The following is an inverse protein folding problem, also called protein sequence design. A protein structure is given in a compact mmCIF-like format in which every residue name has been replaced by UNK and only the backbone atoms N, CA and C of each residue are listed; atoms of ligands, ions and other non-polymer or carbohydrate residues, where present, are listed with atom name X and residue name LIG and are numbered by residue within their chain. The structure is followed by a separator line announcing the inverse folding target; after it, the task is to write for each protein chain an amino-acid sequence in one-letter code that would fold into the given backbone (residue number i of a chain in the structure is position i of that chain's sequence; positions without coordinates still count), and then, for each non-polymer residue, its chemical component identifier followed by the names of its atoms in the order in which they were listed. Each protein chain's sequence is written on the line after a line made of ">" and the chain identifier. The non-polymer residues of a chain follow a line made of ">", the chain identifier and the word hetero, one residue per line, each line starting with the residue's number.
data_IF_572156492299
#
_entry.id   IF_572156492299
#
_cell.length_a   1.000
_cell.length_b   1.000
_cell.length_c   1.000
_cell.angle_alpha   90.00
_cell.angle_beta   90.00
_cell.angle_gamma   90.00
#
_symmetry.space_group_name_H-M   'P 1'
#
loop_
_entity.id
_entity.type
_entity.pdbx_description
1 polymer ?
#
# COMPACT_ATOMS: atom_id res chain seq x y z
N UNK A 1 -18.59 9.52 -8.17
CA UNK A 1 -17.17 8.50 -7.73
C UNK A 1 -17.87 7.97 -6.07
N UNK A 2 -18.27 6.66 -6.42
CA UNK A 2 -18.86 6.43 -4.79
C UNK A 2 -18.47 4.97 -4.58
N UNK A 3 -17.87 3.89 -4.98
CA UNK A 3 -18.08 2.34 -5.33
C UNK A 3 -17.48 1.63 -5.41
N UNK A 4 -16.19 2.30 -5.03
CA UNK A 4 -14.33 1.00 -4.30
C UNK A 4 -13.78 1.23 -5.93
N UNK A 5 -14.59 1.02 -6.90
CA UNK A 5 -13.52 0.98 -8.23
C UNK A 5 -12.91 1.52 -8.46
N UNK A 6 -11.69 1.02 -8.73
CA UNK A 6 -10.31 1.57 -9.27
C UNK A 6 -10.10 2.37 -10.03
N UNK A 7 -9.38 3.60 -9.99
CA UNK A 7 -9.61 4.41 -11.07
C UNK A 7 -8.35 4.17 -12.32
N UNK A 8 -8.86 4.19 -13.50
CA UNK A 8 -8.16 3.82 -14.75
C UNK A 8 -6.53 3.68 -14.45
N UNK A 9 -6.22 2.74 -14.75
CA UNK A 9 -4.62 2.32 -14.68
C UNK A 9 -4.29 3.34 -15.64
N UNK A 10 -4.39 3.49 -16.83
CA UNK A 10 -3.41 4.68 -17.41
C UNK A 10 -3.47 6.07 -16.81
N UNK A 11 -4.39 6.39 -15.76
CA UNK A 11 -4.25 7.92 -15.16
C UNK A 11 -3.44 7.75 -14.10
N UNK A 12 -3.24 6.69 -13.50
CA UNK A 12 -2.98 6.25 -12.40
C UNK A 12 -1.08 6.25 -12.67
N UNK A 13 -0.92 5.35 -13.47
CA UNK A 13 0.50 5.08 -14.21
C UNK A 13 0.78 6.63 -15.09
N UNK A 14 0.36 7.58 -15.55
CA UNK A 14 0.70 8.55 -15.32
C UNK A 14 0.86 9.54 -14.34
N UNK A 15 0.35 9.34 -13.64
CA UNK A 15 0.25 10.22 -12.37
C UNK A 15 1.87 9.92 -12.22
N UNK A 16 1.78 8.44 -11.28
CA UNK A 16 3.31 8.13 -10.94
C UNK A 16 4.60 8.30 -11.68
N UNK A 17 4.38 8.18 -13.11
CA UNK A 17 5.70 8.76 -13.80
C UNK A 17 5.91 9.97 -13.79
N UNK A 18 5.36 10.74 -13.67
CA UNK A 18 5.01 12.40 -13.50
C UNK A 18 5.66 13.03 -11.93
N UNK A 19 5.27 11.73 -11.45
CA UNK A 19 5.98 12.32 -9.68
C UNK A 19 7.47 11.40 -9.89
N UNK A 20 8.02 10.75 -10.79
CA UNK A 20 9.17 10.09 -10.48
C UNK A 20 9.98 10.97 -11.39
N UNK A 21 9.75 11.95 -11.87
CA UNK A 21 10.35 12.84 -12.69
C UNK A 21 10.78 14.30 -11.56
N UNK A 22 10.36 14.37 -10.96
CA UNK A 22 10.33 15.39 -9.62
C UNK A 22 11.59 15.41 -8.97
N UNK A 23 12.53 16.39 -8.13
CA UNK A 23 13.58 16.91 -7.58
C UNK A 23 13.28 15.84 -6.58
N UNK A 24 12.79 15.78 -5.90
CA UNK A 24 12.12 15.01 -4.22
C UNK A 24 12.72 13.43 -4.36
N UNK A 25 12.09 12.70 -5.53
CA UNK A 25 12.66 11.56 -5.82
C UNK A 25 14.28 10.68 -6.19
N UNK A 26 15.12 12.42 -6.74
CA UNK A 26 16.42 12.18 -6.65
C UNK A 26 17.23 11.15 -5.95
N UNK A 27 16.96 11.01 -4.64
CA UNK A 27 17.53 10.31 -3.62
C UNK A 27 16.88 8.52 -2.88
N UNK A 28 15.76 8.43 -3.64
CA UNK A 28 14.93 7.30 -3.47
C UNK A 28 13.27 7.90 -3.26
N UNK A 29 12.55 7.09 -3.35
CA UNK A 29 11.42 7.01 -3.45
C UNK A 29 10.69 5.77 -2.41
N UNK A 30 9.54 5.94 -1.62
CA UNK A 30 8.49 5.00 -1.42
C UNK A 30 7.12 5.05 -2.05
N UNK A 31 7.29 3.62 -3.00
CA UNK A 31 5.45 3.49 -3.25
C UNK A 31 4.37 2.59 -2.82
N UNK A 32 3.93 3.68 -1.84
CA UNK A 32 2.37 3.19 -1.27
C UNK A 32 1.28 3.09 -1.81
N UNK A 33 1.06 1.88 -2.05
CA UNK A 33 -0.16 1.24 -3.01
C UNK A 33 -0.23 1.36 -3.60
N UNK A 34 0.89 1.36 -4.50
CA UNK A 34 1.24 1.14 -6.22
C UNK A 34 2.46 0.63 -6.66
N UNK A 35 2.70 -0.55 -7.16
CA UNK A 35 1.63 -0.96 -8.36
C UNK A 35 0.49 -2.17 -7.36
N UNK A 36 -0.65 -2.45 -7.64
CA UNK A 36 -1.79 -3.15 -7.56
C UNK A 36 -2.39 -4.11 -8.44
N UNK A 37 -2.24 -4.25 -9.48
CA UNK A 37 -1.72 -4.99 -10.81
C UNK A 37 -0.89 -5.61 -11.30
N UNK A 38 -0.29 -6.51 -11.84
CA UNK A 38 0.62 -7.06 -12.73
C UNK A 38 0.68 -6.43 -14.07
N UNK A 39 -0.17 -5.64 -14.22
CA UNK A 39 0.57 -4.40 -15.64
C UNK A 39 0.82 -3.38 -15.07
N UNK A 40 0.43 -2.89 -14.10
CA UNK A 40 0.90 -1.48 -13.32
C UNK A 40 2.49 -1.77 -12.69
N UNK A 41 2.72 -3.06 -12.54
CA UNK A 41 3.96 -3.52 -11.94
C UNK A 41 4.87 -3.70 -13.57
N UNK A 42 4.58 -4.41 -14.47
CA UNK A 42 5.68 -4.06 -15.64
C UNK A 42 5.80 -3.09 -16.09
N UNK A 43 4.58 -1.91 -16.33
CA UNK A 43 5.06 -0.63 -16.59
C UNK A 43 5.96 0.20 -15.86
N UNK A 44 6.28 0.21 -14.49
CA UNK A 44 6.66 0.37 -13.49
C UNK A 44 8.09 -0.16 -13.53
N UNK A 45 8.32 -0.94 -13.53
CA UNK A 45 9.89 -1.64 -13.87
C UNK A 45 10.48 -0.85 -15.08
N UNK A 46 9.63 -1.17 -16.29
CA UNK A 46 10.01 -0.74 -18.03
C UNK A 46 10.45 0.72 -17.70
N UNK A 47 9.46 1.33 -17.09
CA UNK A 47 9.36 2.75 -17.34
C UNK A 47 11.08 3.40 -16.16
N UNK A 48 11.23 2.83 -14.80
CA UNK A 48 12.43 2.58 -14.39
C UNK A 48 13.65 2.44 -15.05
N UNK A 49 13.68 1.12 -16.08
CA UNK A 49 14.94 1.13 -16.71
C UNK A 49 14.96 1.99 -17.74
N UNK A 50 14.06 2.47 -18.51
CA UNK A 50 14.23 3.75 -18.94
C UNK A 50 15.33 4.35 -19.06
N UNK A 51 14.94 4.50 -17.44
CA UNK A 51 15.87 5.96 -16.50
C UNK A 51 16.95 5.79 -16.00
N UNK A 52 17.22 4.62 -16.50
CA UNK A 52 18.57 3.35 -15.71
C UNK A 52 18.35 3.41 -14.07
N UNK A 53 17.19 3.36 -13.74
CA UNK A 53 17.14 3.13 -12.30
C UNK A 53 16.15 1.81 -12.14
N UNK A 54 16.18 1.27 -10.73
CA UNK A 54 15.57 -0.32 -11.10
C UNK A 54 14.60 -0.08 -9.42
N UNK A 55 13.94 -0.78 -8.71
CA UNK A 55 13.36 -1.16 -7.82
C UNK A 55 14.32 -1.56 -6.48
N UNK A 56 15.05 -1.39 -5.51
CA UNK A 56 15.74 -1.96 -4.93
C UNK A 56 14.89 -3.31 -4.05
N UNK A 57 13.60 -3.05 -3.86
CA UNK A 57 13.56 -3.86 -3.03
C UNK A 57 11.36 -3.56 -2.94
N UNK A 58 10.76 -4.64 -2.78
CA UNK A 58 9.44 -4.28 -2.51
C UNK A 58 8.89 -5.61 -1.23
N UNK A 59 8.14 -4.33 -0.54
CA UNK A 59 8.02 -4.90 1.14
C UNK A 59 6.70 -5.42 0.88
N UNK A 60 6.07 -7.05 1.03
CA UNK A 60 4.88 -7.37 1.50
C UNK A 60 4.81 -7.49 3.27
N UNK A 61 3.75 -6.54 3.61
CA UNK A 61 3.65 -6.98 4.51
C UNK A 61 2.22 -8.00 5.18
N UNK A 62 2.99 -9.24 5.02
CA UNK A 62 1.81 -10.88 5.70
C UNK A 62 1.55 -9.99 7.08
N UNK A 63 -0.23 -9.98 6.89
CA UNK A 63 -1.12 -10.18 7.81
C UNK A 63 -2.03 -10.88 7.87
N UNK A 64 -2.63 -11.44 8.70
CA UNK A 64 -4.03 -12.41 8.90
C UNK A 64 -4.98 -11.37 8.25
N UNK A 65 -6.14 -12.41 7.39
CA UNK A 65 -7.80 -12.02 7.36
C UNK A 65 -8.21 -11.25 8.84
N UNK A 66 -8.13 -12.00 9.76
CA UNK A 66 -8.66 -11.38 10.90
C UNK A 66 -7.70 -10.43 11.60
N UNK A 67 -6.73 -10.24 11.56
CA UNK A 67 -6.27 -8.86 11.78
C UNK A 67 -6.13 -7.99 11.02
N UNK A 68 -6.23 -7.98 9.50
CA UNK A 68 -6.92 -7.08 8.93
C UNK A 68 -8.54 -6.61 8.83
N UNK A 69 -9.23 -7.70 9.02
CA UNK A 69 -10.26 -7.16 9.71
C UNK A 69 -10.34 -6.70 11.14
N UNK A 70 -9.83 -6.37 12.10
CA UNK A 70 -10.29 -6.18 12.97
C UNK A 70 -9.16 -4.63 13.11
N UNK A 71 -8.84 -4.86 12.70
CA UNK A 71 -7.89 -3.38 12.07
C UNK A 71 -8.54 -2.31 11.64
N UNK A 72 -9.57 -2.66 10.53
CA UNK A 72 -10.23 -2.10 9.98
C UNK A 72 -11.99 -1.64 10.58
N UNK A 73 -11.97 -2.52 11.03
CA UNK A 73 -13.10 -2.39 11.77
C UNK A 73 -12.65 -1.44 12.97
N UNK A 74 -11.80 -1.69 13.61
CA UNK A 74 -11.01 -0.52 14.63
C UNK A 74 -10.83 0.76 14.13
N UNK A 75 -10.16 0.84 13.22
CA UNK A 75 -10.64 2.13 12.23
C UNK A 75 -11.50 2.96 12.21
N UNK A 76 -13.06 1.94 11.70
CA UNK A 76 -14.75 2.34 11.95
C UNK A 76 -14.80 3.27 13.00
N UNK A 77 -14.83 2.06 13.71
CA UNK A 77 -15.10 2.46 15.42
C UNK A 77 -14.54 4.03 16.03
N UNK A 78 -13.54 4.24 16.15
CA UNK A 78 -12.69 5.32 16.43
C UNK A 78 -13.32 6.34 15.77
N UNK A 79 -13.33 6.11 14.83
CA UNK A 79 -13.69 7.43 14.24
C UNK A 79 -15.13 7.91 14.23
N UNK A 80 -16.29 6.45 14.71
CA UNK A 80 -17.66 7.28 15.07
C UNK A 80 -17.50 7.76 16.49
N UNK A 81 -16.51 7.42 17.53
CA UNK A 81 -16.55 7.62 18.78
C UNK A 81 -15.76 9.60 18.44
N UNK A 82 -15.01 9.66 17.62
CA UNK A 82 -14.79 11.34 17.34
C UNK A 82 -16.42 12.25 16.73
N UNK A 83 -17.31 11.14 16.19
CA UNK A 83 -18.78 12.15 16.15
C UNK A 83 -19.43 12.05 17.45
N UNK A 84 -19.30 11.63 18.37
CA UNK A 84 -20.46 11.31 19.26
C UNK A 84 -19.99 12.03 20.50
N UNK A 85 -18.77 12.63 20.86
CA UNK A 85 -18.47 13.55 21.89
C UNK A 85 -17.36 14.40 21.40
N UNK A 86 -17.92 15.94 21.97
CA UNK A 86 -16.59 16.58 22.17
C UNK A 86 -15.28 17.02 21.77
N UNK A 87 -15.24 17.70 20.52
CA UNK A 87 -13.91 17.79 19.73
C UNK A 87 -14.08 19.54 19.92
N UNK A 88 -13.49 20.26 21.12
CA UNK A 88 -12.29 20.86 21.14
C UNK A 88 -11.22 20.87 20.47
N UNK A 89 -10.54 19.66 19.90
CA UNK A 89 -9.72 19.37 19.09
C UNK A 89 -10.26 18.56 18.05
N UNK A 90 -10.43 19.49 17.14
CA UNK A 90 -10.88 19.68 15.36
C UNK A 90 -10.40 18.41 15.12
N UNK A 91 -10.99 17.12 14.24
CA UNK A 91 -10.56 15.77 13.52
C UNK A 91 -10.12 16.84 11.99
N UNK A 92 -9.46 17.87 12.01
CA UNK A 92 -9.45 18.38 10.64
C UNK A 92 -9.05 17.08 9.67
N UNK A 93 -9.62 17.19 8.56
CA UNK A 93 -9.58 16.24 7.51
C UNK A 93 -10.01 14.84 7.83
N UNK A 94 -11.42 14.14 6.95
CA UNK A 94 -11.94 12.86 6.91
C UNK A 94 -13.20 12.44 7.31
N UNK A 95 -13.94 12.82 6.89
CA UNK A 95 -15.51 12.28 6.45
C UNK A 95 -15.20 10.67 6.98
N UNK A 96 -16.20 9.83 7.30
CA UNK A 96 -16.22 8.31 7.53
C UNK A 96 -16.21 8.33 6.06
N UNK A 97 -14.67 7.16 5.86
CA UNK A 97 -14.36 6.58 4.55
C UNK A 97 -15.46 5.66 4.56
N UNK A 98 -16.39 5.76 3.59
CA UNK A 98 -17.67 5.02 3.14
C UNK A 98 -16.99 3.79 2.65
N UNK A 99 -16.04 3.13 2.72
CA UNK A 99 -15.19 1.98 2.48
C UNK A 99 -14.99 1.00 3.69
N UNK A 100 -15.20 1.69 5.07
CA UNK A 100 -15.21 0.94 6.39
C UNK A 100 -16.70 0.10 6.86
N UNK A 101 -17.93 -0.04 5.77
CA UNK A 101 -18.32 -0.77 6.42
C UNK A 101 -18.10 -2.46 6.15
N UNK A 102 -18.20 -3.32 6.74
CA UNK A 102 -18.01 -4.89 6.90
C UNK A 102 -18.00 -5.16 5.29
N UNK A 103 -19.05 -5.16 4.43
CA UNK A 103 -19.52 -5.51 2.97
C UNK A 103 -18.22 -5.00 1.97
N UNK A 104 -18.14 -3.77 2.39
CA UNK A 104 -17.29 -3.21 1.29
C UNK A 104 -15.66 -3.67 1.60
N UNK A 105 -15.12 -4.22 3.44
CA UNK A 105 -14.20 -4.46 3.94
C UNK A 105 -14.13 -5.95 3.39
N UNK A 106 -15.12 -6.87 3.04
CA UNK A 106 -15.08 -7.82 2.21
C UNK A 106 -14.35 -8.29 0.93
N UNK A 107 -15.42 -7.18 0.14
CA UNK A 107 -15.51 -7.07 -1.18
C UNK A 107 -13.75 -6.74 -1.35
N UNK A 108 -13.18 -5.85 -0.87
CA UNK A 108 -11.60 -5.56 -0.94
C UNK A 108 -11.01 -6.59 -0.59
N UNK A 109 -10.82 -7.61 0.51
CA UNK A 109 -10.18 -8.22 0.57
C UNK A 109 -10.32 -9.64 -0.07
N UNK A 110 -10.87 -9.81 -0.38
CA UNK A 110 -11.74 -10.69 -1.83
C UNK A 110 -11.34 -10.38 -3.46
N UNK A 111 -11.49 -9.48 -3.19
CA UNK A 111 -10.40 -8.67 -5.17
C UNK A 111 -9.33 -8.27 -5.05
N UNK A 112 -8.55 -8.20 -4.07
CA UNK A 112 -7.42 -7.77 -3.39
C UNK A 112 -6.39 -9.30 -3.60
N UNK A 113 -7.17 -10.23 -3.14
CA UNK A 113 -6.29 -11.72 -3.04
C UNK A 113 -5.61 -11.71 -4.29
N UNK A 114 -6.49 -12.49 -5.36
CA UNK A 114 -6.01 -13.17 -6.77
C UNK A 114 -4.69 -11.71 -7.63
N UNK A 115 -4.48 -10.72 -7.23
CA UNK A 115 -4.06 -9.85 -7.41
C UNK A 115 -2.75 -9.60 -6.68
N UNK A 116 -2.57 -10.04 -5.82
CA UNK A 116 -1.81 -9.74 -4.77
C UNK A 116 -1.11 -10.74 -4.99
N UNK A 117 -1.43 -11.59 -5.13
CA UNK A 117 -0.98 -13.30 -5.64
C UNK A 117 0.02 -13.14 -6.81
N UNK A 118 -0.48 -12.52 -7.87
CA UNK A 118 0.15 -12.31 -9.50
C UNK A 118 1.41 -11.46 -9.04
N UNK A 119 1.38 -10.57 -8.26
CA UNK A 119 2.46 -9.29 -7.56
C UNK A 119 3.61 -10.21 -7.31
N UNK A 120 2.69 -10.32 -5.88
CA UNK A 120 3.51 -11.29 -4.91
C UNK A 120 4.81 -12.62 -5.87
N UNK A 121 4.25 -12.96 -7.20
CA UNK A 121 4.78 -14.50 -7.99
C UNK A 121 5.76 -13.47 -8.50
N UNK A 122 5.52 -12.44 -9.38
CA UNK A 122 6.52 -11.79 -10.27
C UNK A 122 7.63 -11.11 -9.84
N UNK A 123 7.51 -10.10 -8.35
CA UNK A 123 8.53 -9.85 -7.92
C UNK A 123 9.33 -10.79 -6.94
N UNK A 124 8.81 -12.02 -6.54
CA UNK A 124 9.68 -13.20 -6.17
C UNK A 124 10.66 -13.55 -7.02
N UNK A 125 10.35 -13.72 -8.53
CA UNK A 125 11.16 -14.22 -9.58
C UNK A 125 12.01 -13.30 -9.97
N UNK A 126 11.78 -12.03 -9.41
CA UNK A 126 12.94 -11.01 -9.50
C UNK A 126 14.15 -10.82 -8.60
N UNK A 127 13.72 -11.23 -7.57
CA UNK A 127 14.62 -11.15 -6.16
C UNK A 127 14.70 -9.99 -5.63
N UNK A 128 13.29 -9.74 -5.28
CA UNK A 128 12.73 -8.03 -5.30
C UNK A 128 12.00 -7.88 -3.85
N UNK A 129 11.29 -9.48 -3.49
CA UNK A 129 10.17 -9.45 -2.53
C UNK A 129 10.64 -9.83 -1.36
N UNK A 130 10.78 -8.95 -0.37
CA UNK A 130 10.67 -9.02 0.62
C UNK A 130 8.97 -9.43 1.48
N UNK A 131 9.21 -10.44 2.58
CA UNK A 131 7.96 -10.91 2.92
C UNK A 131 8.12 -10.33 4.60
N UNK A 132 7.39 -9.40 4.79
CA UNK A 132 7.18 -8.64 6.35
C UNK A 132 6.32 -9.13 7.25
N UNK A 133 6.84 -9.82 8.32
CA UNK A 133 5.39 -10.05 9.30
C UNK A 133 5.08 -8.52 9.84
N UNK A 134 3.27 -8.34 9.50
CA UNK A 134 2.99 -7.23 9.33
C UNK A 134 1.83 -6.78 10.90
N UNK A 135 2.23 -8.15 12.14
CA UNK A 135 1.61 -8.38 12.80
C UNK A 135 2.46 -8.21 14.17
N UNK A 136 1.83 -7.44 15.06
CA UNK A 136 2.50 -6.69 16.18
C UNK A 136 2.55 -5.35 16.05
N UNK A 137 3.66 -4.50 17.00
CA UNK A 137 3.75 -3.22 17.46
C UNK A 137 3.95 -2.28 16.21
N UNK A 138 3.79 -1.11 15.59
CA UNK A 138 4.20 0.16 14.85
C UNK A 138 6.06 -0.24 14.88
N UNK A 139 6.42 -0.22 15.92
CA UNK A 139 7.57 -0.49 16.11
C UNK A 139 8.58 -1.60 15.83
N UNK A 140 7.90 -2.91 16.58
CA UNK A 140 8.24 -3.87 15.71
C UNK A 140 8.47 -4.56 14.35
N UNK A 141 7.54 -3.80 13.56
CA UNK A 141 7.27 -4.20 12.38
C UNK A 141 8.18 -2.81 11.39
N UNK A 142 8.28 -1.71 11.80
CA UNK A 142 9.35 -1.14 11.28
C UNK A 142 10.84 -1.44 11.29
N UNK A 143 10.96 -1.95 12.38
CA UNK A 143 12.41 -2.66 12.98
C UNK A 143 12.48 -4.03 11.94
N UNK A 144 11.42 -4.62 11.26
CA UNK A 144 11.50 -5.97 10.72
C UNK A 144 12.33 -5.34 9.20
N UNK A 145 11.45 -4.37 9.13
CA UNK A 145 11.36 -3.29 7.80
C UNK A 145 12.91 -3.27 7.13
N UNK A 146 13.19 -2.10 8.45
CA UNK A 146 14.71 -1.76 8.41
C UNK A 146 15.80 -3.13 8.53
N UNK A 147 15.63 -3.85 8.83
CA UNK A 147 16.87 -5.46 9.07
C UNK A 147 16.49 -5.88 7.23
N UNK A 148 15.21 -5.82 6.36
CA UNK A 148 14.72 -6.42 5.33
C UNK A 148 15.80 -5.32 4.41
N UNK A 149 16.17 -3.99 5.23
CA UNK A 149 17.04 -3.15 4.40
C UNK A 149 18.58 -3.15 4.19
N UNK A 150 19.43 -3.76 5.48
CA UNK A 150 20.18 -3.77 5.54
C UNK A 150 21.32 -4.62 4.06
N UNK A 151 20.82 -5.81 3.38
CA UNK A 151 21.81 -6.17 2.33
C UNK A 151 21.17 -5.31 1.20
N UNK A 152 20.47 -4.99 1.34
CA UNK A 152 20.31 -3.58 -0.44
C UNK A 152 21.07 -2.69 0.09
N UNK A 153 21.42 -1.91 1.07
CA UNK A 153 22.63 -0.67 1.01
C UNK A 153 23.95 -1.30 1.04
N UNK A 154 24.12 -2.09 -0.10
CA UNK A 154 25.69 -2.31 -0.04
C UNK A 154 26.10 -2.17 -1.16
#
# INVERSE_FOLDING_TARGET
>A
MNKGELVPDEWINSLVKSHLQAKDVENGFVLDGYPRILQQAKMLEAYLQSQNRNLDAVHFLDVSQDMLRHRLAKRGALRLQVKQGNAQNEPKRGEIRLDDKPEVIENRLRFNEGLIESLIHFYKERNLLHVINGEGTPDNVFDNINESLLPINK
#
